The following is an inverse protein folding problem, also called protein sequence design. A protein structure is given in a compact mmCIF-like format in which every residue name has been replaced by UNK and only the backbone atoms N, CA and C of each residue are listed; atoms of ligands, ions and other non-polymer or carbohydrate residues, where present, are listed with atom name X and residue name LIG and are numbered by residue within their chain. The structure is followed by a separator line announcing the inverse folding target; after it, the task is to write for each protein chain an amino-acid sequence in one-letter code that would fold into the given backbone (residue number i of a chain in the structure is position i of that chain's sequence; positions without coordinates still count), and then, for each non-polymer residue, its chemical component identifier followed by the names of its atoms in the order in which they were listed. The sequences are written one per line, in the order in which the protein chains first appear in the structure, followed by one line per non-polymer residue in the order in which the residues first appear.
data_IF_976878205626
#
_entry.id   IF_976878205626
#
_cell.length_a   1.000
_cell.length_b   1.000
_cell.length_c   1.000
_cell.angle_alpha   90.00
_cell.angle_beta   90.00
_cell.angle_gamma   90.00
#
_symmetry.space_group_name_H-M   'P 1'
#
loop_
_entity.id
_entity.type
_entity.pdbx_description
1 polymer ?
#
# COMPACT_ATOMS: atom_id res chain seq x y z
N UNK A 1 34.31 0.73 -5.40
CA UNK A 1 34.14 1.38 -3.60
C UNK A 1 33.37 2.45 -3.97
N UNK A 2 31.76 2.49 -3.67
CA UNK A 2 30.74 2.83 -3.90
C UNK A 2 30.01 3.77 -2.00
N UNK A 3 30.49 5.16 -2.03
CA UNK A 3 30.26 5.86 -1.20
C UNK A 3 28.84 5.54 -1.20
N UNK A 4 27.68 4.83 -0.33
CA UNK A 4 26.26 5.27 0.06
C UNK A 4 25.99 6.83 0.53
N UNK A 5 26.24 7.34 0.23
CA UNK A 5 25.97 8.89 1.21
C UNK A 5 24.64 9.19 1.03
N UNK A 6 24.47 9.66 2.36
CA UNK A 6 23.14 9.40 3.12
C UNK A 6 22.69 10.92 2.47
N UNK A 7 22.59 10.98 1.57
CA UNK A 7 21.79 12.66 0.80
C UNK A 7 20.24 12.41 1.34
N UNK A 8 20.00 13.44 2.42
CA UNK A 8 18.93 13.90 2.51
C UNK A 8 18.60 14.66 1.47
N UNK A 9 17.83 14.63 0.54
CA UNK A 9 17.11 15.18 -0.65
C UNK A 9 16.51 16.72 0.29
N UNK A 10 17.36 18.05 0.07
CA UNK A 10 17.09 18.99 0.58
C UNK A 10 15.83 19.70 -0.03
N UNK A 11 14.59 18.93 -0.19
CA UNK A 11 13.25 19.65 -0.75
C UNK A 11 13.02 21.18 0.07
N UNK A 12 13.15 21.97 -0.91
CA UNK A 12 12.69 23.24 -0.42
C UNK A 12 11.48 23.09 -0.21
N UNK A 13 11.19 23.54 0.94
CA UNK A 13 9.62 23.76 1.90
C UNK A 13 8.93 24.34 0.67
N UNK A 14 7.51 23.83 1.19
CA UNK A 14 6.66 24.68 0.53
C UNK A 14 6.48 25.83 1.14
N UNK A 15 6.23 27.17 0.39
CA UNK A 15 6.36 28.57 1.43
C UNK A 15 5.08 28.27 1.80
N UNK A 16 5.31 28.77 3.54
CA UNK A 16 3.64 29.05 4.49
C UNK A 16 3.15 30.35 3.85
N UNK A 17 1.63 30.42 3.73
CA UNK A 17 0.83 31.26 3.17
C UNK A 17 1.20 32.40 4.48
N UNK A 18 1.49 33.85 3.43
CA UNK A 18 1.45 35.03 4.19
C UNK A 18 0.63 35.77 4.01
N UNK A 19 0.32 36.77 5.50
CA UNK A 19 -0.97 37.44 5.59
C UNK A 19 -1.37 38.23 4.50
N UNK A 20 -0.66 39.17 3.79
CA UNK A 20 -0.68 39.20 2.32
C UNK A 20 -1.46 39.15 1.51
N UNK A 21 -0.57 37.58 1.15
CA UNK A 21 -1.44 36.66 0.18
C UNK A 21 -2.90 36.08 0.39
N UNK A 22 -2.53 36.06 1.71
CA UNK A 22 -4.02 35.10 2.27
C UNK A 22 -5.11 35.81 1.91
N UNK A 23 -5.07 37.68 2.73
CA UNK A 23 -5.97 38.80 2.24
C UNK A 23 -6.30 39.30 0.90
N UNK A 24 -5.25 39.06 -0.29
CA UNK A 24 -5.31 39.39 -1.44
C UNK A 24 -6.11 37.94 -1.93
N UNK A 25 -6.63 36.88 -1.38
CA UNK A 25 -6.66 35.54 -2.30
C UNK A 25 -8.19 35.26 -1.57
N UNK A 26 -8.52 36.34 -0.57
CA UNK A 26 -9.76 35.90 0.21
C UNK A 26 -10.61 37.72 -0.28
N UNK A 27 -9.98 38.25 -0.62
CA UNK A 27 -10.19 39.85 -1.73
C UNK A 27 -11.17 39.46 -2.96
N UNK A 28 -9.97 38.36 -4.10
CA UNK A 28 -10.30 38.13 -4.97
C UNK A 28 -11.52 37.03 -4.95
N UNK A 29 -11.77 36.40 -3.92
CA UNK A 29 -12.72 35.40 -4.08
C UNK A 29 -14.44 36.39 -3.99
N UNK A 30 -13.70 36.93 -3.10
CA UNK A 30 -15.15 38.22 -2.97
C UNK A 30 -15.13 38.92 -4.90
N UNK A 31 -14.21 39.02 -4.87
CA UNK A 31 -14.78 40.26 -5.99
C UNK A 31 -15.14 39.48 -7.20
N UNK A 32 -14.40 38.01 -7.65
CA UNK A 32 -14.55 36.78 -8.49
C UNK A 32 -16.19 36.69 -8.51
N UNK A 33 -16.49 36.42 -7.50
CA UNK A 33 -18.76 36.04 -7.46
C UNK A 33 -19.13 36.72 -7.99
N UNK A 34 -19.30 38.22 -8.00
CA UNK A 34 -20.04 39.24 -8.90
C UNK A 34 -19.56 38.84 -10.47
N UNK A 35 -18.43 38.55 -10.87
CA UNK A 35 -18.28 38.39 -12.49
C UNK A 35 -18.37 37.22 -13.02
N UNK A 36 -19.07 37.08 -14.82
CA UNK A 36 -19.02 36.26 -14.98
C UNK A 36 -18.70 35.04 -15.48
N UNK A 37 -19.09 33.62 -15.21
CA UNK A 37 -18.40 32.40 -15.51
C UNK A 37 -17.05 32.61 -16.25
N UNK A 38 -15.53 32.87 -16.27
CA UNK A 38 -14.70 32.82 -17.24
C UNK A 38 -13.92 34.21 -17.54
N UNK A 39 -14.61 35.59 -16.84
CA UNK A 39 -13.58 36.75 -16.15
C UNK A 39 -13.52 36.67 -14.90
N UNK A 40 -12.41 37.40 -14.70
CA UNK A 40 -11.42 37.74 -13.37
C UNK A 40 -10.58 38.71 -13.35
N UNK A 41 -11.11 39.25 -12.50
CA UNK A 41 -10.21 40.60 -11.77
C UNK A 41 -8.69 40.40 -11.84
N UNK A 42 -8.12 41.27 -12.61
CA UNK A 42 -6.82 41.32 -12.35
C UNK A 42 -6.16 41.73 -10.95
N UNK A 43 -5.08 41.28 -10.66
CA UNK A 43 -4.42 40.77 -9.45
C UNK A 43 -3.66 42.73 -9.03
N UNK A 44 -3.60 43.24 -9.86
CA UNK A 44 -3.46 45.03 -9.76
C UNK A 44 -4.47 45.36 -8.99
N UNK A 45 -5.99 45.30 -9.88
CA UNK A 45 -7.27 45.45 -9.27
C UNK A 45 -7.47 45.02 -7.97
N UNK A 46 -7.33 43.69 -7.21
CA UNK A 46 -7.89 43.02 -6.41
C UNK A 46 -6.89 43.87 -4.63
N UNK A 47 -5.51 44.03 -6.12
CA UNK A 47 -4.79 45.40 -4.82
C UNK A 47 -5.10 46.33 -4.62
N UNK A 48 -5.74 46.92 -5.58
CA UNK A 48 -6.36 48.35 -5.27
C UNK A 48 -7.42 48.17 -4.50
N UNK A 49 -8.78 47.54 -4.48
CA UNK A 49 -9.90 46.98 -3.57
C UNK A 49 -9.43 46.19 -2.19
N UNK A 50 -8.48 45.86 -2.38
CA UNK A 50 -8.03 45.28 -1.08
C UNK A 50 -7.47 46.72 0.04
N UNK A 51 -6.70 47.82 -0.54
CA UNK A 51 -6.22 48.83 0.36
C UNK A 51 -7.83 49.72 0.40
N UNK A 52 -8.67 50.11 -0.33
CA UNK A 52 -9.53 50.83 0.03
C UNK A 52 -10.50 49.81 1.29
N UNK A 53 -10.71 48.43 1.33
CA UNK A 53 -11.50 48.43 2.17
C UNK A 53 -11.26 48.16 3.80
N UNK A 54 -11.57 48.94 4.84
CA UNK A 54 -11.44 49.51 6.06
C UNK A 54 -11.33 47.80 6.79
N UNK A 55 -12.10 46.85 6.20
CA UNK A 55 -12.17 45.58 7.18
C UNK A 55 -11.43 44.57 6.72
N UNK A 56 -10.55 44.49 5.91
CA UNK A 56 -9.31 43.81 5.33
C UNK A 56 -7.83 44.63 5.39
N UNK A 57 -7.93 45.48 6.21
CA UNK A 57 -6.43 46.03 6.43
C UNK A 57 -5.83 45.44 7.72
N UNK A 58 -4.76 45.28 7.68
CA UNK A 58 -4.01 44.64 8.72
C UNK A 58 -3.59 45.31 10.24
N UNK A 59 -4.13 46.55 10.05
CA UNK A 59 -4.19 47.30 11.24
C UNK A 59 -5.77 47.17 11.93
N UNK A 60 -6.43 46.32 11.58
CA UNK A 60 -7.67 46.78 11.56
C UNK A 60 -8.47 45.13 12.26
N UNK A 61 -7.24 44.54 11.66
CA UNK A 61 -7.46 42.97 12.19
C UNK A 61 -7.17 42.58 13.40
N UNK A 62 -7.87 41.80 14.27
CA UNK A 62 -7.45 41.19 15.54
C UNK A 62 -6.46 39.95 15.02
N UNK A 63 -5.72 39.28 16.38
CA UNK A 63 -4.82 38.15 15.55
C UNK A 63 -5.10 36.98 15.60
N UNK A 64 -6.56 36.54 16.18
CA UNK A 64 -7.36 35.81 15.17
C UNK A 64 -7.85 35.62 14.37
N UNK A 65 -8.72 37.19 13.95
CA UNK A 65 -9.13 36.54 12.45
C UNK A 65 -7.77 36.82 11.54
N UNK A 66 -6.73 37.30 11.84
CA UNK A 66 -5.17 36.98 10.52
C UNK A 66 -5.20 35.53 10.58
N UNK A 67 -5.14 34.86 11.74
CA UNK A 67 -4.97 33.39 11.73
C UNK A 67 -5.69 32.73 10.54
N UNK A 68 -6.91 33.01 11.20
CA UNK A 68 -8.25 32.22 10.66
C UNK A 68 -8.41 32.60 9.57
N UNK A 69 -7.99 33.50 8.42
CA UNK A 69 -7.58 34.12 7.43
C UNK A 69 -6.26 32.89 6.60
N UNK A 70 -5.47 32.90 7.51
CA UNK A 70 -4.27 31.86 7.01
C UNK A 70 -4.82 30.67 6.96
N UNK A 71 -5.29 30.07 7.82
CA UNK A 71 -5.92 29.02 8.31
C UNK A 71 -7.01 28.38 7.00
N UNK A 72 -7.85 29.60 6.70
CA UNK A 72 -8.90 29.21 5.88
C UNK A 72 -8.39 28.60 4.66
N UNK A 73 -6.90 29.66 4.10
CA UNK A 73 -6.20 29.16 2.86
C UNK A 73 -5.60 27.97 2.61
N UNK A 74 -5.10 27.52 4.07
CA UNK A 74 -4.57 26.46 3.79
C UNK A 74 -5.41 25.59 4.04
N UNK A 75 -6.51 25.46 4.27
CA UNK A 75 -7.98 24.53 4.03
C UNK A 75 -8.18 24.40 2.77
N UNK A 76 -8.04 25.64 1.45
CA UNK A 76 -8.62 25.56 0.49
C UNK A 76 -7.11 24.87 -0.36
N UNK A 77 -6.12 25.44 0.13
CA UNK A 77 -4.66 24.72 -1.00
C UNK A 77 -4.54 22.96 -0.31
N UNK A 78 -4.83 22.98 0.69
CA UNK A 78 -5.24 21.26 1.26
C UNK A 78 -6.76 20.95 0.24
N UNK A 79 -7.51 21.25 -0.12
CA UNK A 79 -9.05 20.53 -0.82
C UNK A 79 -8.50 20.71 -1.71
N UNK A 80 -7.87 21.54 -2.49
CA UNK A 80 -7.45 21.36 -4.01
C UNK A 80 -6.27 20.47 -4.33
N UNK A 81 -5.42 19.71 -3.50
CA UNK A 81 -4.66 19.13 -3.38
C UNK A 81 -4.83 17.44 -3.33
N UNK A 82 -6.06 17.74 -2.54
CA UNK A 82 -6.68 16.21 -1.87
C UNK A 82 -8.09 16.03 -2.34
N UNK A 83 -9.18 17.17 -3.03
CA UNK A 83 -10.29 17.25 -3.03
C UNK A 83 -10.62 16.02 -4.73
N UNK A 84 -11.38 15.47 -4.23
CA UNK A 84 -12.10 14.25 -5.03
C UNK A 84 -12.72 15.57 -6.40
N UNK A 85 -12.29 15.41 -7.45
CA UNK A 85 -12.59 15.98 -8.71
C UNK A 85 -14.27 15.50 -8.67
N UNK A 86 -14.95 16.50 -9.28
CA UNK A 86 -16.34 16.26 -9.21
C UNK A 86 -16.81 15.47 -10.21
N UNK A 87 -15.94 15.28 -11.09
CA UNK A 87 -16.36 14.61 -12.68
C UNK A 87 -15.27 13.74 -13.03
N UNK A 88 -14.87 12.38 -13.63
CA UNK A 88 -13.99 11.99 -14.13
C UNK A 88 -13.36 12.09 -15.38
N UNK A 89 -13.76 13.24 -16.24
CA UNK A 89 -13.72 13.93 -17.23
C UNK A 89 -12.70 15.06 -16.29
N UNK A 90 -13.09 15.64 -15.68
CA UNK A 90 -11.72 16.68 -14.73
C UNK A 90 -10.88 15.77 -13.75
N UNK A 91 -11.22 14.94 -13.30
CA UNK A 91 -9.93 14.18 -12.67
C UNK A 91 -8.72 13.66 -14.02
N UNK A 92 -9.29 13.08 -15.75
CA UNK A 92 -8.57 13.00 -16.47
C UNK A 92 -7.47 14.55 -16.86
N UNK A 93 -8.56 15.27 -16.82
CA UNK A 93 -7.55 16.52 -17.34
C UNK A 93 -6.31 16.56 -16.30
N UNK A 94 -6.92 16.88 -15.06
CA UNK A 94 -5.83 17.10 -14.18
C UNK A 94 -4.90 16.01 -14.19
N UNK A 95 -4.97 14.80 -14.50
CA UNK A 95 -4.31 13.81 -14.36
C UNK A 95 -2.89 13.96 -15.83
N UNK A 96 -3.59 14.38 -16.98
CA UNK A 96 -3.27 14.48 -18.07
C UNK A 96 -1.93 15.76 -17.95
N UNK A 97 -2.88 16.73 -17.25
CA UNK A 97 -1.62 18.27 -17.15
C UNK A 97 -0.69 17.63 -15.88
N UNK A 98 -0.77 16.88 -14.98
CA UNK A 98 0.26 16.79 -14.40
C UNK A 98 0.77 15.88 -14.66
N UNK A 99 1.00 14.74 -15.69
CA UNK A 99 1.70 13.65 -16.36
C UNK A 99 2.08 14.68 -17.31
N UNK A 100 2.16 15.87 -18.17
CA UNK A 100 2.91 16.38 -19.35
C UNK A 100 3.55 17.60 -18.32
N UNK A 101 3.60 18.17 -17.67
CA UNK A 101 3.83 19.18 -16.13
C UNK A 101 5.05 17.69 -15.57
N UNK A 102 5.03 16.79 -15.54
CA UNK A 102 6.18 15.89 -15.00
C UNK A 102 7.37 15.44 -15.86
N UNK A 103 6.69 15.33 -17.67
CA UNK A 103 7.71 15.29 -18.99
C UNK A 103 8.13 16.17 -18.55
N UNK A 104 7.67 17.71 -18.74
CA UNK A 104 8.38 18.82 -18.94
C UNK A 104 10.03 18.83 -17.49
N UNK A 105 9.55 18.16 -16.75
CA UNK A 105 10.55 18.44 -15.33
C UNK A 105 12.10 17.49 -15.56
N UNK A 106 11.03 16.20 -16.34
CA UNK A 106 12.19 15.05 -16.82
C UNK A 106 13.69 15.63 -17.84
N UNK A 107 12.88 16.45 -18.65
CA UNK A 107 13.55 17.22 -19.72
C UNK A 107 14.23 18.05 -19.36
N UNK A 108 13.61 18.92 -18.03
CA UNK A 108 14.96 19.93 -17.68
C UNK A 108 16.07 19.43 -16.81
N UNK A 109 15.53 18.60 -16.51
CA UNK A 109 16.54 17.52 -15.79
C UNK A 109 17.95 17.26 -16.65
N UNK A 110 17.31 16.65 -17.86
CA UNK A 110 17.99 16.08 -18.84
C UNK A 110 18.39 17.52 -19.27
N UNK A 111 18.27 18.33 -19.87
CA UNK A 111 18.60 19.73 -20.37
C UNK A 111 19.72 19.71 -19.43
N UNK A 112 19.79 20.47 -18.16
CA UNK A 112 20.02 21.05 -17.39
C UNK A 112 21.32 20.52 -16.55
N UNK A 113 21.07 19.09 -16.39
CA UNK A 113 22.10 18.34 -15.42
C UNK A 113 22.49 17.28 -16.05
N UNK A 114 22.06 16.89 -17.01
CA UNK A 114 22.43 15.40 -17.80
C UNK A 114 21.50 13.92 -17.34
N UNK A 115 20.54 14.32 -16.33
CA UNK A 115 19.96 13.14 -15.30
C UNK A 115 19.32 12.92 -16.51
N UNK A 116 19.06 11.50 -16.66
CA UNK A 116 18.48 10.67 -17.07
C UNK A 116 17.73 10.21 -16.05
N UNK A 117 15.96 10.12 -16.09
CA UNK A 117 14.67 9.27 -15.61
C UNK A 117 13.96 9.21 -16.47
N UNK A 118 12.88 8.20 -15.92
CA UNK A 118 11.78 7.82 -16.34
C UNK A 118 10.58 7.86 -14.79
N UNK A 119 9.41 7.95 -14.92
CA UNK A 119 8.19 7.53 -14.36
C UNK A 119 7.14 6.40 -15.01
N UNK A 120 6.18 5.89 -14.20
CA UNK A 120 5.19 5.48 -15.07
C UNK A 120 3.99 6.06 -13.59
N UNK A 121 2.68 6.70 -14.39
CA UNK A 121 1.66 6.72 -13.63
C UNK A 121 0.33 6.07 -14.28
N UNK A 122 -0.45 5.22 -13.13
CA UNK A 122 -1.22 4.39 -13.34
C UNK A 122 -2.57 4.74 -12.30
N UNK A 123 -3.55 4.11 -12.43
CA UNK A 123 -4.80 4.65 -11.82
C UNK A 123 -4.68 2.89 -10.70
N UNK A 124 -5.23 3.61 -9.52
CA UNK A 124 -5.30 2.92 -8.41
C UNK A 124 -6.73 2.43 -8.02
N UNK A 125 -7.51 2.60 -8.78
CA UNK A 125 -9.13 2.20 -8.55
C UNK A 125 -9.84 1.70 -10.49
N UNK A 126 -10.09 0.75 -10.31
CA UNK A 126 -11.09 0.03 -11.29
C UNK A 126 -11.98 1.02 -12.09
N UNK A 127 -12.27 2.04 -11.78
CA UNK A 127 -13.75 3.30 -11.72
C UNK A 127 -12.92 4.02 -12.60
N UNK A 128 -11.27 4.61 -12.67
CA UNK A 128 -11.05 5.40 -13.00
C UNK A 128 -10.49 5.09 -14.57
N UNK A 129 -10.72 5.93 -15.14
CA UNK A 129 -10.48 5.78 -16.66
C UNK A 129 -9.36 6.34 -17.12
N UNK A 130 -8.41 6.28 -16.31
CA UNK A 130 -7.11 7.28 -16.81
C UNK A 130 -6.19 6.03 -17.30
N UNK A 131 -5.26 6.05 -18.71
CA UNK A 131 -4.83 5.29 -19.09
C UNK A 131 -3.66 5.66 -18.39
N UNK A 132 -2.70 4.59 -18.32
CA UNK A 132 -1.68 4.39 -17.93
C UNK A 132 -0.53 4.90 -18.65
N UNK A 133 0.15 6.04 -17.94
CA UNK A 133 1.46 6.57 -19.09
C UNK A 133 2.47 6.98 -18.74
N UNK A 134 3.53 6.82 -19.42
CA UNK A 134 5.14 6.63 -19.25
C UNK A 134 5.43 7.86 -19.21
N UNK A 135 6.60 8.50 -18.56
CA UNK A 135 7.18 9.75 -18.64
C UNK A 135 8.73 9.36 -18.81
N UNK A 136 10.10 9.88 -19.84
CA UNK A 136 10.82 10.00 -19.91
C UNK A 136 12.15 11.14 -20.20
N UNK A 137 13.16 10.82 -20.09
CA UNK A 137 14.16 11.49 -20.67
C UNK A 137 15.14 10.54 -21.50
N UNK A 138 15.36 11.25 -22.41
CA UNK A 138 16.64 10.46 -23.37
C UNK A 138 16.42 9.03 -23.33
N UNK A 139 15.32 8.47 -23.69
CA UNK A 139 15.13 6.94 -23.76
C UNK A 139 14.99 5.98 -22.60
N UNK A 140 14.70 6.55 -21.15
CA UNK A 140 15.05 5.95 -20.39
C UNK A 140 14.69 4.91 -20.10
N UNK A 141 13.29 4.48 -20.60
CA UNK A 141 12.56 3.45 -21.10
C UNK A 141 12.98 1.91 -21.81
N UNK A 142 13.80 2.31 -22.30
CA UNK A 142 14.74 1.62 -23.00
C UNK A 142 15.31 0.28 -22.22
N UNK A 143 15.95 1.32 -20.98
CA UNK A 143 16.16 0.04 -19.40
C UNK A 143 15.49 -0.79 -19.17
N UNK A 144 14.02 -0.74 -19.00
CA UNK A 144 13.52 -1.57 -18.52
C UNK A 144 13.17 -2.71 -19.79
N UNK A 145 13.39 -2.32 -21.08
CA UNK A 145 13.03 -3.53 -21.57
C UNK A 145 14.50 -4.29 -22.15
N UNK A 146 15.75 -3.09 -21.80
CA UNK A 146 16.83 -4.16 -22.01
C UNK A 146 17.90 -4.65 -20.70
N UNK A 147 16.98 -4.07 -19.63
CA UNK A 147 17.69 -5.13 -18.26
C UNK A 147 16.34 -6.08 -17.79
N UNK A 148 15.02 -6.03 -17.79
CA UNK A 148 13.85 -6.41 -17.38
C UNK A 148 13.28 -7.73 -18.10
N UNK A 149 13.77 -7.78 -19.73
CA UNK A 149 13.27 -8.50 -20.40
C UNK A 149 11.80 -8.18 -21.08
N UNK A 150 11.08 -7.00 -20.29
CA UNK A 150 9.51 -6.88 -20.04
C UNK A 150 9.41 -5.85 -21.73
N UNK A 151 8.07 -6.22 -21.65
CA UNK A 151 7.66 -4.86 -22.71
C UNK A 151 7.12 -3.81 -21.70
N UNK A 152 7.14 -2.26 -22.22
CA UNK A 152 6.21 -1.68 -21.32
C UNK A 152 4.69 -1.48 -21.17
N UNK A 153 4.46 -2.01 -21.96
CA UNK A 153 2.69 -2.57 -21.85
C UNK A 153 2.38 -3.72 -20.82
N UNK A 154 3.41 -4.33 -20.74
CA UNK A 154 3.47 -5.51 -19.54
C UNK A 154 3.43 -5.25 -18.35
N UNK A 155 4.82 -4.09 -18.34
CA UNK A 155 5.19 -3.57 -17.18
C UNK A 155 4.29 -2.65 -16.36
N UNK A 156 3.58 -1.78 -17.67
CA UNK A 156 2.38 -1.16 -17.09
C UNK A 156 0.98 -1.52 -16.09
N UNK A 157 0.52 -2.79 -17.59
CA UNK A 157 -0.59 -3.84 -16.70
C UNK A 157 -0.02 -4.53 -15.18
N UNK A 158 1.28 -4.88 -14.96
CA UNK A 158 1.40 -5.32 -13.82
C UNK A 158 1.55 -4.36 -12.71
N UNK A 159 1.95 -3.54 -13.09
CA UNK A 159 2.02 -2.04 -12.10
C UNK A 159 0.43 -1.99 -11.75
N UNK A 160 -0.29 -1.59 -12.67
CA UNK A 160 -1.88 -0.79 -12.50
C UNK A 160 -2.45 -2.43 -12.03
N UNK A 161 -2.42 -3.32 -12.13
CA UNK A 161 -2.78 -4.30 -11.37
C UNK A 161 -2.42 -4.88 -10.08
N UNK A 162 -1.25 -4.55 -10.01
CA UNK A 162 -0.83 -4.64 -8.39
C UNK A 162 -1.37 -3.04 -7.77
N UNK A 163 -1.04 -1.88 -8.25
CA UNK A 163 -2.06 -0.67 -7.42
C UNK A 163 -3.12 -0.65 -7.28
N UNK A 164 -3.90 -1.18 -8.16
CA UNK A 164 -5.75 -1.14 -7.94
C UNK A 164 -5.89 -2.57 -6.91
N UNK A 165 -5.19 -3.80 -6.99
CA UNK A 165 -5.15 -4.69 -6.05
C UNK A 165 -4.74 -3.71 -4.07
N UNK A 166 -3.51 -2.72 -4.42
CA UNK A 166 -3.51 -2.42 -3.40
C UNK A 166 -4.06 -1.17 -3.16
N UNK A 167 -4.77 -0.41 -3.78
CA UNK A 167 -5.64 0.51 -3.58
C UNK A 167 -6.58 0.16 -3.38
N UNK A 168 -7.36 -1.24 -3.44
CA UNK A 168 -8.21 -1.78 -2.11
C UNK A 168 -7.36 -1.62 -1.11
N UNK A 169 -7.40 -1.05 0.30
CA UNK A 169 -7.33 -0.72 1.43
C UNK A 169 -6.75 -1.94 1.65
N UNK A 170 -5.06 -2.24 1.94
CA UNK A 170 -4.64 -3.46 2.46
C UNK A 170 -4.84 -4.02 3.87
N UNK A 171 -5.61 -2.70 4.48
CA UNK A 171 -6.52 -2.59 5.79
C UNK A 171 -7.57 -3.26 6.09
N UNK A 172 -8.51 -3.76 5.41
CA UNK A 172 -9.99 -4.00 5.74
C UNK A 172 -10.09 -5.19 5.19
N UNK A 173 -9.02 -5.82 4.19
CA UNK A 173 -9.42 -7.97 4.16
C UNK A 173 -8.65 -8.05 5.10
N UNK A 174 -9.69 -8.77 6.29
CA UNK A 174 -9.54 -9.21 7.26
C UNK A 174 -8.31 -10.37 7.05
N UNK A 175 -8.23 -11.19 5.58
CA UNK A 175 -7.39 -12.38 5.74
C UNK A 175 -5.81 -11.54 4.90
N UNK A 176 -6.02 -10.72 4.57
CA UNK A 176 -4.70 -9.93 4.23
C UNK A 176 -4.01 -9.56 5.49
N UNK A 177 -4.58 -8.84 6.23
CA UNK A 177 -3.90 -8.75 7.95
C UNK A 177 -3.37 -10.01 8.41
N UNK A 178 -4.06 -11.10 8.13
CA UNK A 178 -4.11 -12.11 9.31
C UNK A 178 -2.68 -12.41 8.42
N UNK A 179 -2.71 -12.59 6.98
CA UNK A 179 -1.07 -13.17 6.49
C UNK A 179 -0.39 -12.52 6.79
N UNK A 180 -0.17 -11.01 7.05
CA UNK A 180 0.91 -10.48 7.00
C UNK A 180 1.29 -10.16 8.22
N UNK A 181 0.48 -10.68 9.45
CA UNK A 181 0.65 -10.52 10.85
C UNK A 181 1.44 -12.03 10.59
N UNK A 182 1.30 -12.89 9.93
CA UNK A 182 1.81 -14.31 10.35
C UNK A 182 3.18 -14.26 9.66
N UNK A 183 3.10 -13.58 8.67
CA UNK A 183 4.69 -13.09 7.76
C UNK A 183 5.55 -12.32 9.01
N UNK A 184 5.46 -11.30 9.47
CA UNK A 184 5.65 -10.51 10.72
C UNK A 184 6.44 -11.14 11.75
N UNK A 185 5.25 -12.35 12.37
CA UNK A 185 5.58 -13.29 13.59
C UNK A 185 6.67 -14.64 12.94
N UNK A 186 6.70 -14.89 12.06
CA UNK A 186 7.90 -15.93 11.57
C UNK A 186 9.05 -14.96 10.98
N UNK A 187 9.10 -13.87 10.49
CA UNK A 187 10.16 -12.89 10.38
C UNK A 187 11.36 -12.79 11.71
N UNK A 188 10.04 -11.98 12.85
CA UNK A 188 10.69 -11.77 14.15
C UNK A 188 11.17 -13.42 14.93
N UNK A 189 10.63 -14.27 14.53
CA UNK A 189 11.20 -15.83 14.94
C UNK A 189 12.24 -15.79 14.17
N UNK A 190 12.36 -15.57 12.98
CA UNK A 190 13.69 -15.92 12.72
C UNK A 190 14.92 -15.23 13.12
N UNK A 191 14.79 -14.04 13.15
CA UNK A 191 15.47 -13.14 13.36
C UNK A 191 15.90 -13.25 14.84
N UNK A 192 15.18 -13.81 15.79
CA UNK A 192 15.71 -13.81 17.50
C UNK A 192 16.24 -15.71 17.10
N UNK A 193 15.95 -16.06 16.53
CA UNK A 193 16.94 -17.48 16.48
C UNK A 193 17.98 -17.30 15.65
N UNK A 194 18.07 -16.67 14.58
CA UNK A 194 19.84 -16.37 13.95
C UNK A 194 19.43 -17.39 12.56
N UNK A 195 18.42 -18.04 12.61
CA UNK A 195 18.33 -18.96 11.36
C UNK A 195 17.05 -18.94 10.67
N UNK A 196 17.06 -19.24 9.13
CA UNK A 196 15.23 -18.89 8.27
C UNK A 196 14.02 -19.88 8.47
N UNK A 197 14.53 -20.93 9.32
CA UNK A 197 13.19 -21.90 9.26
C UNK A 197 12.66 -22.00 10.60
N UNK A 198 12.54 -21.20 11.32
CA UNK A 198 11.45 -20.98 12.54
C UNK A 198 9.87 -21.12 12.47
N UNK A 199 9.44 -22.44 12.82
CA UNK A 199 8.00 -22.04 12.70
C UNK A 199 7.25 -22.23 13.96
N UNK A 200 6.38 -21.30 14.27
CA UNK A 200 5.65 -21.01 15.17
C UNK A 200 4.64 -22.49 15.55
N UNK A 201 4.78 -22.76 16.67
CA UNK A 201 3.61 -23.81 16.26
C UNK A 201 2.84 -23.05 18.09
N UNK A 202 1.31 -22.96 18.04
CA UNK A 202 0.39 -22.39 18.65
C UNK A 202 0.14 -23.45 19.72
N UNK A 203 -0.25 -24.83 19.10
CA UNK A 203 -0.85 -25.35 19.62
C UNK A 203 0.15 -26.15 20.94
N UNK A 204 1.37 -26.21 20.55
CA UNK A 204 2.71 -26.78 21.17
C UNK A 204 3.48 -25.53 22.12
N UNK A 205 2.99 -24.33 21.99
CA UNK A 205 3.71 -23.24 22.47
C UNK A 205 4.81 -23.57 22.92
N UNK A 206 4.59 -23.95 24.12
CA UNK A 206 4.70 -24.04 25.25
C UNK A 206 6.36 -25.31 25.69
N UNK A 207 5.98 -26.41 24.71
CA UNK A 207 7.11 -27.13 24.46
C UNK A 207 7.93 -26.62 23.06
N UNK A 208 7.84 -26.53 22.04
CA UNK A 208 8.02 -26.65 21.00
C UNK A 208 9.04 -24.84 20.87
N UNK A 209 8.45 -24.05 21.71
CA UNK A 209 8.87 -22.93 21.21
C UNK A 209 9.77 -22.07 22.36
N UNK A 210 8.77 -22.16 23.90
CA UNK A 210 9.18 -22.00 24.88
C UNK A 210 10.41 -22.67 25.64
N UNK A 211 10.12 -23.51 25.43
CA UNK A 211 11.19 -24.96 26.09
C UNK A 211 12.28 -25.19 24.90
N UNK A 212 12.01 -25.45 23.86
CA UNK A 212 13.07 -25.84 22.58
C UNK A 212 14.09 -24.68 22.72
N UNK A 213 13.30 -23.64 22.28
CA UNK A 213 13.79 -22.28 21.80
C UNK A 213 14.40 -20.96 22.96
N UNK A 214 14.08 -21.35 23.90
CA UNK A 214 13.98 -20.30 25.06
C UNK A 214 13.25 -18.72 24.59
N UNK A 215 12.48 -19.30 23.76
CA UNK A 215 12.12 -17.29 23.62
C UNK A 215 10.69 -17.05 23.47
N UNK A 216 10.14 -16.02 23.69
CA UNK A 216 8.64 -15.28 24.28
C UNK A 216 8.79 -13.98 23.61
N UNK A 217 7.54 -13.98 22.51
CA UNK A 217 7.19 -12.89 22.52
C UNK A 217 6.35 -11.89 23.73
N UNK A 218 7.24 -10.79 23.64
CA UNK A 218 6.83 -9.78 24.80
C UNK A 218 6.15 -7.88 24.05
N UNK A 219 5.43 -8.06 25.13
CA UNK A 219 4.56 -6.85 24.48
C UNK A 219 2.90 -7.05 23.22
N UNK A 220 2.85 -8.31 23.19
CA UNK A 220 1.51 -8.82 22.93
C UNK A 220 0.09 -8.09 22.91
N UNK A 221 -0.39 -7.50 22.28
CA UNK A 221 -1.45 -6.86 22.96
C UNK A 221 -2.57 -7.31 23.60
N UNK A 222 -2.55 -6.18 24.62
CA UNK A 222 -4.11 -6.75 25.33
C UNK A 222 -5.69 -6.71 24.93
N UNK A 223 -5.94 -7.93 25.47
CA UNK A 223 -7.73 -8.45 24.59
C UNK A 223 -7.29 -9.33 23.33
N UNK A 224 -6.29 -9.61 22.82
CA UNK A 224 -6.04 -10.32 22.02
C UNK A 224 -5.58 -11.62 22.22
N UNK A 225 -6.14 -12.32 22.27
CA UNK A 225 -6.02 -14.02 22.28
C UNK A 225 -4.35 -14.57 22.01
N UNK A 226 -3.63 -15.34 22.45
CA UNK A 226 -2.00 -15.61 21.98
C UNK A 226 -2.83 -16.65 21.12
N UNK A 227 -3.02 -16.61 19.78
CA UNK A 227 -3.54 -17.73 18.94
C UNK A 227 -2.74 -17.04 17.20
N UNK A 228 -2.89 -18.66 16.91
CA UNK A 228 -2.50 -18.06 15.16
C UNK A 228 -3.57 -17.10 14.31
N UNK A 229 -2.68 -16.39 13.77
CA UNK A 229 -3.26 -15.12 13.35
C UNK A 229 -4.58 -15.42 12.13
N UNK A 230 -4.37 -16.34 11.62
CA UNK A 230 -5.58 -17.19 11.02
C UNK A 230 -6.86 -17.16 11.95
N UNK A 231 -6.51 -17.41 13.16
CA UNK A 231 -7.58 -17.80 13.86
C UNK A 231 -8.35 -16.77 14.52
N UNK A 232 -7.49 -15.46 14.37
CA UNK A 232 -7.96 -14.21 14.79
C UNK A 232 -9.45 -13.75 13.80
N UNK A 233 -10.71 -13.61 14.38
CA UNK A 233 -11.50 -13.68 13.04
C UNK A 233 -12.32 -11.97 13.82
N UNK A 234 -11.77 -11.07 14.40
CA UNK A 234 -11.95 -10.13 14.66
C UNK A 234 -11.26 -8.99 14.08
N UNK A 235 -11.63 -7.79 13.30
CA UNK A 235 -10.82 -7.13 12.67
C UNK A 235 -10.18 -5.98 13.31
N UNK A 236 -10.33 -5.54 14.48
CA UNK A 236 -10.06 -4.80 15.42
C UNK A 236 -8.80 -5.30 16.46
N UNK A 237 -8.88 -6.91 16.14
CA UNK A 237 -8.00 -7.94 17.36
C UNK A 237 -6.80 -7.73 16.26
N UNK A 238 -6.95 -7.89 14.68
CA UNK A 238 -5.79 -8.51 14.28
C UNK A 238 -5.16 -6.86 14.14
N UNK A 239 -5.73 -5.74 13.56
CA UNK A 239 -5.74 -4.69 13.63
C UNK A 239 -4.66 -4.45 14.94
N UNK A 240 -5.12 -4.25 15.77
CA UNK A 240 -4.03 -4.22 17.14
C UNK A 240 -2.76 -5.14 17.16
N UNK A 241 -3.06 -6.07 16.71
CA UNK A 241 -1.54 -7.29 16.42
C UNK A 241 -0.62 -6.68 15.48
N UNK A 242 -0.95 -6.23 14.16
CA UNK A 242 -0.70 -5.77 13.14
C UNK A 242 -0.10 -4.56 13.48
N UNK A 243 -0.69 -3.44 14.69
CA UNK A 243 0.02 -2.14 14.51
C UNK A 243 1.10 -2.96 15.91
N UNK A 244 0.69 -3.42 17.03
CA UNK A 244 2.06 -3.65 17.98
C UNK A 244 3.39 -4.35 17.22
N UNK A 245 3.16 -5.15 15.75
CA UNK A 245 4.73 -5.75 15.36
C UNK A 245 4.67 -4.92 14.45
N UNK A 246 4.68 -4.18 13.89
CA UNK A 246 4.67 -2.39 12.97
C UNK A 246 5.72 -1.78 13.93
N UNK A 247 4.95 -1.49 14.69
CA UNK A 247 5.66 -0.34 15.74
C UNK A 247 6.75 -0.94 16.77
N UNK A 248 6.81 -2.21 16.31
CA UNK A 248 8.19 -3.30 17.17
C UNK A 248 7.89 -3.04 18.55
N UNK A 249 6.32 -3.18 19.08
CA UNK A 249 6.01 -3.32 20.59
C UNK A 249 5.82 -4.58 20.87
N UNK A 250 5.82 -5.37 19.51
CA UNK A 250 6.06 -6.84 19.98
C UNK A 250 6.99 -7.70 19.02
N UNK A 251 7.79 -7.84 20.41
CA UNK A 251 9.11 -8.14 19.59
C UNK A 251 9.22 -9.61 20.60
N UNK A 252 10.38 -10.30 20.11
CA UNK A 252 10.74 -11.77 20.25
C UNK A 252 11.83 -11.80 21.15
N UNK A 253 11.95 -12.10 22.25
CA UNK A 253 12.90 -11.76 23.24
C UNK A 253 13.12 -13.45 24.21
N UNK A 254 14.35 -13.38 24.30
CA UNK A 254 15.22 -14.34 25.14
C UNK A 254 14.46 -14.69 26.71
N UNK A 255 13.91 -15.68 27.18
CA UNK A 255 13.59 -16.24 28.74
C UNK A 255 14.57 -16.13 28.89
N UNK A 256 14.98 -15.79 30.50
CA UNK A 256 15.71 -16.29 31.51
C UNK A 256 15.52 -17.82 32.08
N UNK A 257 16.99 -18.40 32.37
CA UNK A 257 16.85 -19.91 32.69
C UNK A 257 16.06 -19.66 34.22
N UNK A 258 15.61 -18.71 34.98
CA UNK A 258 15.08 -19.29 36.15
C UNK A 258 13.55 -19.75 35.21
N UNK A 259 13.12 -18.52 34.08
CA UNK A 259 11.91 -18.78 33.44
C UNK A 259 11.45 -20.10 32.67
N UNK A 260 12.58 -20.46 32.23
CA UNK A 260 12.72 -21.98 31.42
C UNK A 260 12.71 -23.53 32.46
N UNK A 261 13.30 -23.01 33.76
CA UNK A 261 13.21 -23.60 34.99
C UNK A 261 11.56 -24.11 35.62
N UNK A 262 11.39 -22.76 35.90
CA UNK A 262 9.45 -22.47 36.20
C UNK A 262 8.61 -23.23 35.41
N UNK A 263 8.71 -23.23 33.90
CA UNK A 263 7.59 -23.67 32.79
C UNK A 263 8.23 -25.11 32.63
N UNK A 264 9.43 -25.70 32.87
CA UNK A 264 9.59 -27.12 32.56
C UNK A 264 9.39 -27.75 33.85
N UNK A 265 9.13 -27.64 35.22
CA UNK A 265 8.27 -27.47 36.25
C UNK A 265 7.09 -28.11 36.20
N UNK A 266 5.98 -26.89 35.39
CA UNK A 266 4.72 -26.51 35.38
C UNK A 266 4.23 -27.55 33.91
N UNK A 267 5.27 -27.66 33.57
CA UNK A 267 5.00 -28.99 32.14
C UNK A 267 5.03 -30.29 33.09
N UNK A 268 5.81 -30.65 33.77
CA UNK A 268 5.67 -32.09 34.02
C UNK A 268 4.90 -31.88 35.50
N UNK A 269 4.26 -31.07 35.88
CA UNK A 269 2.75 -31.14 37.10
C UNK A 269 1.53 -31.86 35.80
N UNK A 270 1.20 -31.22 34.78
CA UNK A 270 0.10 -31.86 33.87
C UNK A 270 0.06 -33.04 33.93
N UNK A 271 -1.25 -33.79 34.15
CA UNK A 271 -1.21 -34.94 34.08
C UNK A 271 -1.35 -35.68 32.45
N UNK A 272 -0.30 -36.41 32.27
CA UNK A 272 0.06 -36.95 30.63
C UNK A 272 -1.19 -37.34 30.26
N UNK A 273 -1.53 -36.96 29.62
CA UNK A 273 -3.56 -37.45 29.19
C UNK A 273 -2.84 -38.77 28.19
N UNK A 274 -3.24 -40.00 28.85
CA UNK A 274 -3.28 -41.30 28.32
C UNK A 274 -4.20 -41.37 27.14
N UNK A 275 -3.88 -41.28 25.50
CA UNK A 275 -3.70 -41.63 24.62
C UNK A 275 -4.44 -42.74 24.70
N UNK A 276 -5.93 -42.78 24.01
CA UNK A 276 -6.49 -44.15 24.09
C UNK A 276 -5.71 -44.81 23.25
N UNK A 277 -5.73 -46.21 23.30
CA UNK A 277 -5.10 -47.19 21.71
C UNK A 277 -6.13 -46.91 21.04
N UNK A 278 -5.26 -46.40 19.77
CA UNK A 278 -6.39 -46.42 18.66
C UNK A 278 -6.32 -47.61 17.80
N UNK A 279 -8.41 -47.65 17.59
CA UNK A 279 -8.94 -49.22 17.64
C UNK A 279 -8.33 -49.37 15.94
N UNK A 280 -7.27 -48.62 15.40
CA UNK A 280 -6.60 -49.57 13.83
C UNK A 280 -5.81 -50.23 14.13
N UNK A 281 -5.40 -50.36 15.39
CA UNK A 281 -4.19 -51.62 16.00
C UNK A 281 -4.25 -53.08 15.44
N UNK A 282 -4.32 -53.51 14.33
CA UNK A 282 -4.34 -54.97 13.70
C UNK A 282 -5.05 -54.79 12.11
N UNK A 283 -5.73 -53.41 11.82
CA UNK A 283 -6.30 -53.53 10.47
C UNK A 283 -5.27 -54.13 9.16
N UNK A 284 -5.26 -54.36 8.81
CA UNK A 284 -4.08 -54.45 7.53
C UNK A 284 -4.53 -54.06 6.34
N UNK A 285 -3.83 -53.00 6.11
CA UNK A 285 -4.53 -51.55 5.16
C UNK A 285 -4.65 -52.17 3.71
N UNK A 286 -6.05 -52.16 2.96
CA UNK A 286 -6.35 -52.66 1.33
C UNK A 286 -5.16 -52.18 0.67
N UNK A 287 -4.07 -52.79 0.02
CA UNK A 287 -3.33 -51.44 -1.17
C UNK A 287 -4.42 -51.37 -1.99
N UNK A 288 -4.68 -49.77 -2.21
CA UNK A 288 -5.28 -49.17 -3.40
C UNK A 288 -4.75 -49.72 -4.47
N UNK A 289 -5.29 -50.60 -5.77
CA UNK A 289 -4.56 -50.66 -6.76
C UNK A 289 -4.24 -49.50 -7.82
N UNK A 290 -2.94 -49.28 -7.77
CA UNK A 290 -2.63 -48.18 -8.63
C UNK A 290 -3.41 -48.74 -10.14
N UNK A 291 -3.95 -47.53 -10.57
CA UNK A 291 -4.94 -47.31 -12.12
C UNK A 291 -3.42 -47.08 -13.46
N UNK A 292 -3.42 -48.54 -13.92
CA UNK A 292 -2.21 -48.23 -15.10
C UNK A 292 -2.98 -48.41 -16.50
N UNK A 293 -3.07 -47.25 -17.03
CA UNK A 293 -2.73 -46.88 -18.45
C UNK A 293 -3.86 -47.57 -19.19
N UNK A 294 -4.25 -47.14 -20.65
CA UNK A 294 -4.22 -48.23 -21.68
C UNK A 294 -4.13 -46.95 -22.56
N UNK A 295 -3.14 -46.84 -23.70
CA UNK A 295 -2.83 -46.31 -24.88
C UNK A 295 -2.85 -47.41 -25.41
N UNK A 296 -3.40 -46.86 -27.11
CA UNK A 296 -3.32 -47.70 -28.49
C UNK A 296 -4.46 -48.85 -29.05
N UNK A 297 -5.36 -47.70 -29.14
CA UNK A 297 -5.54 -48.63 -30.92
C UNK A 297 -5.89 -47.29 -31.92
N UNK A 298 -4.65 -46.95 -32.79
CA UNK A 298 -5.00 -46.57 -34.43
C UNK A 298 -5.36 -47.06 -35.15
N UNK A 299 -6.23 -46.35 -35.89
CA UNK A 299 -6.39 -46.58 -37.53
C UNK A 299 -7.66 -46.13 -38.19
N UNK A 300 -7.52 -45.49 -39.33
CA UNK A 300 -8.87 -45.40 -40.13
C UNK A 300 -9.86 -44.22 -40.34
N UNK A 301 -9.51 -42.66 -41.08
CA UNK A 301 -9.92 -42.11 -41.83
C UNK A 301 -10.32 -42.77 -43.23
N UNK A 302 -11.62 -42.50 -43.20
CA UNK A 302 -11.78 -41.64 -44.65
C UNK A 302 -13.00 -41.16 -45.19
N UNK A 303 -12.99 -39.36 -44.97
CA UNK A 303 -13.20 -38.66 -45.96
C UNK A 303 -14.82 -38.24 -46.30
N UNK A 304 -15.66 -37.23 -46.12
CA UNK A 304 -16.31 -36.58 -47.18
C UNK A 304 -17.65 -35.87 -46.80
N UNK A 305 -17.32 -34.41 -47.34
CA UNK A 305 -18.38 -33.75 -47.93
C UNK A 305 -19.74 -33.52 -46.73
N UNK A 306 -19.68 -32.51 -46.14
CA UNK A 306 -21.02 -31.49 -47.24
C UNK A 306 -21.84 -30.66 -46.07
N UNK A 307 -21.77 -29.34 -46.72
CA UNK A 307 -22.04 -27.88 -46.31
C UNK A 307 -23.51 -27.85 -45.90
N UNK A 308 -23.87 -27.31 -45.08
CA UNK A 308 -24.77 -25.91 -45.54
C UNK A 308 -25.29 -24.95 -43.91
N UNK A 309 -24.96 -24.04 -43.86
CA UNK A 309 -25.71 -22.82 -43.58
C UNK A 309 -27.32 -23.09 -44.31
N UNK A 310 -28.07 -22.24 -43.77
CA UNK A 310 -28.81 -20.97 -44.58
C UNK A 310 -29.74 -20.46 -43.02
N UNK A 311 -30.74 -19.72 -43.18
CA UNK A 311 -30.58 -18.15 -44.22
C UNK A 311 -30.57 -16.90 -43.39
N UNK A 312 -30.16 -15.68 -43.83
CA UNK A 312 -30.36 -14.19 -43.22
C UNK A 312 -31.89 -14.04 -44.10
N UNK A 313 -32.44 -13.27 -43.18
CA UNK A 313 -33.34 -11.82 -44.17
C UNK A 313 -32.91 -10.86 -42.88
#
# INVERSE_FOLDING_TARGET
MRYLANHIACFKQQHKPTLPNTLAHKKAKEVNNYWAPGCKAKMAEICKLLTADPKLQPSNMTKEEKELVIKELENHHKQKLTGARVSNCAAMIDYLHTVQHAQQLYNGLEYQMGIIGFGLFSCTHATNTAIPTFVESKQALDFITDQFDTTLPELSNEFELWACTKGAKPGDRLHELQKECARMIADGLNTALGWPNGQMNYKNYDLANRQCYGIHPRGWPKGVDFKAPSRITHIKEIHSLYNSLKLKECVWAPMSEAEISKLTDSIKEKPVKTWKTQSDQGKTHKKSRKHVRNENQENEDPNANTASKPPKT
#
